data_IF_260393518263
#
_entry.id   IF_260393518263
#
_cell.length_a   1.000
_cell.length_b   1.000
_cell.length_c   1.000
_cell.angle_alpha   90.00
_cell.angle_beta   90.00
_cell.angle_gamma   90.00
#
_symmetry.space_group_name_H-M   'P 1'
#
loop_
_entity.id
_entity.type
_entity.pdbx_description
1 polymer ?
#
# COMPACT_ATOMS: atom_id res chain seq x y z
N UNK A 1 -67.74 -13.10 30.62
CA UNK A 1 -67.29 -13.88 29.56
C UNK A 1 -65.96 -13.92 29.30
N UNK A 2 -64.84 -14.58 30.15
CA UNK A 2 -63.29 -14.44 30.00
C UNK A 2 -63.13 -15.49 29.06
N UNK A 3 -62.03 -14.95 28.50
CA UNK A 3 -61.04 -15.91 27.71
C UNK A 3 -60.01 -15.59 27.75
N UNK A 4 -59.17 -16.76 28.37
CA UNK A 4 -57.90 -16.70 29.12
C UNK A 4 -56.88 -16.91 27.29
N UNK A 5 -55.74 -16.20 26.85
CA UNK A 5 -55.03 -16.31 26.47
C UNK A 5 -53.93 -17.25 26.23
N UNK A 6 -53.58 -18.57 26.04
CA UNK A 6 -52.40 -19.24 26.93
C UNK A 6 -50.83 -18.71 26.37
N UNK A 7 -50.00 -18.39 27.40
CA UNK A 7 -48.44 -17.78 26.97
C UNK A 7 -48.15 -19.39 26.40
N UNK A 8 -47.14 -18.98 25.14
CA UNK A 8 -46.24 -19.68 24.75
C UNK A 8 -44.78 -19.51 24.64
N UNK A 9 -44.04 -20.81 26.04
CA UNK A 9 -42.98 -20.58 25.96
C UNK A 9 -41.93 -20.48 24.94
N UNK A 10 -41.31 -19.79 24.93
CA UNK A 10 -39.77 -19.21 23.57
C UNK A 10 -38.99 -20.42 24.00
N UNK A 11 -38.96 -21.37 23.49
CA UNK A 11 -37.46 -22.57 23.25
C UNK A 11 -36.16 -21.72 23.76
N UNK A 12 -35.36 -21.98 24.56
CA UNK A 12 -34.09 -21.51 24.67
C UNK A 12 -33.13 -22.26 23.52
N UNK A 13 -32.36 -22.18 23.18
CA UNK A 13 -31.60 -22.71 21.92
C UNK A 13 -30.17 -22.57 23.06
N UNK A 14 -29.47 -23.48 23.51
CA UNK A 14 -28.22 -23.56 24.12
C UNK A 14 -27.56 -23.70 23.32
N UNK A 15 -25.98 -23.02 23.89
CA UNK A 15 -25.20 -22.65 23.25
C UNK A 15 -24.90 -23.51 22.26
N UNK A 16 -24.54 -22.97 20.36
CA UNK A 16 -23.78 -23.64 20.04
C UNK A 16 -22.48 -24.18 19.67
N UNK A 17 -22.05 -25.33 20.00
CA UNK A 17 -20.56 -25.18 19.39
C UNK A 17 -19.68 -24.85 18.75
N UNK A 18 -19.25 -23.51 19.15
CA UNK A 18 -18.05 -23.14 18.02
C UNK A 18 -16.81 -24.05 17.86
N UNK A 19 -17.48 -24.87 16.62
CA UNK A 19 -15.95 -25.26 15.79
C UNK A 19 -15.26 -24.67 15.37
N UNK A 20 -13.89 -24.79 16.17
CA UNK A 20 -12.49 -24.50 15.45
C UNK A 20 -12.50 -25.02 14.10
N UNK A 21 -12.13 -24.11 13.50
CA UNK A 21 -11.65 -24.21 11.94
C UNK A 21 -10.41 -23.96 11.95
N UNK A 22 -9.45 -24.74 12.51
CA UNK A 22 -8.08 -24.50 12.48
C UNK A 22 -7.79 -25.47 11.07
N UNK A 23 -7.76 -24.51 10.07
CA UNK A 23 -7.78 -24.16 8.70
C UNK A 23 -6.54 -23.64 9.09
N UNK A 24 -5.05 -23.61 9.30
CA UNK A 24 -3.93 -23.76 8.91
C UNK A 24 -3.26 -23.71 7.57
N UNK A 25 -4.10 -22.38 6.51
CA UNK A 25 -3.03 -22.56 5.46
C UNK A 25 -1.59 -22.02 5.48
N UNK A 26 -0.53 -22.77 5.54
CA UNK A 26 0.55 -22.47 5.72
C UNK A 26 1.06 -21.09 4.50
N UNK A 27 0.65 -20.00 4.93
CA UNK A 27 0.79 -18.74 5.09
C UNK A 27 2.13 -17.68 5.03
N UNK A 28 3.10 -17.75 3.92
CA UNK A 28 4.58 -17.30 4.36
C UNK A 28 3.65 -15.78 5.03
N UNK A 29 4.09 -15.58 5.98
CA UNK A 29 4.46 -14.13 6.86
C UNK A 29 4.60 -13.49 6.24
N UNK A 30 4.48 -12.10 6.12
CA UNK A 30 4.97 -11.57 5.60
C UNK A 30 6.62 -10.73 6.01
N UNK A 31 7.12 -11.30 7.40
CA UNK A 31 8.41 -10.91 8.01
C UNK A 31 9.25 -12.21 8.23
N UNK A 32 8.73 -13.30 7.54
CA UNK A 32 9.73 -14.22 7.69
C UNK A 32 11.17 -13.82 6.84
N UNK A 33 12.16 -14.28 7.46
CA UNK A 33 13.57 -14.06 7.04
C UNK A 33 13.72 -14.68 5.78
N UNK A 34 14.01 -14.20 4.50
CA UNK A 34 13.99 -14.54 3.23
C UNK A 34 14.96 -15.75 3.18
N UNK A 35 14.60 -16.68 2.07
CA UNK A 35 15.20 -18.25 2.02
C UNK A 35 16.66 -17.85 1.39
N UNK A 36 17.99 -18.55 1.55
CA UNK A 36 19.06 -18.29 0.65
C UNK A 36 18.76 -17.80 -0.44
N UNK A 37 19.48 -16.69 -0.99
CA UNK A 37 18.70 -15.93 -2.89
C UNK A 37 17.73 -15.56 -3.08
N UNK A 38 16.72 -15.22 -2.23
CA UNK A 38 15.75 -14.64 -2.40
C UNK A 38 16.02 -13.24 -1.53
N UNK A 39 15.51 -12.26 -2.58
CA UNK A 39 15.26 -10.67 -2.27
C UNK A 39 13.99 -10.83 -0.93
N UNK A 40 14.63 -10.27 0.14
CA UNK A 40 13.97 -9.72 1.35
C UNK A 40 12.51 -8.40 0.75
N UNK A 41 10.98 -9.60 1.57
CA UNK A 41 10.03 -9.15 1.33
C UNK A 41 9.63 -7.44 1.23
N UNK A 42 9.14 -6.40 0.92
CA UNK A 42 8.82 -5.19 1.27
C UNK A 42 7.70 -5.03 2.07
N UNK A 43 8.30 -4.58 3.74
CA UNK A 43 7.98 -4.75 5.14
C UNK A 43 6.21 -3.65 4.38
N UNK A 44 5.52 -4.26 5.23
CA UNK A 44 4.30 -3.80 5.60
C UNK A 44 4.15 -2.49 6.50
N UNK A 45 3.17 -1.35 6.40
CA UNK A 45 3.08 -0.70 6.91
C UNK A 45 1.32 -0.23 7.15
N UNK A 46 1.33 0.60 8.33
CA UNK A 46 -0.26 0.75 8.12
C UNK A 46 -0.46 1.70 6.91
N UNK A 47 -1.86 1.46 6.60
CA UNK A 47 -3.06 2.26 5.22
C UNK A 47 -2.99 3.66 6.26
N UNK A 48 -3.54 4.21 7.36
CA UNK A 48 -3.90 4.91 7.62
C UNK A 48 -5.37 5.54 6.89
N UNK A 49 -6.10 6.59 7.63
CA UNK A 49 -7.64 6.84 7.13
C UNK A 49 -7.27 7.40 5.71
N UNK A 50 -6.27 7.78 4.83
CA UNK A 50 -6.87 8.73 3.70
C UNK A 50 -6.53 7.85 2.47
N UNK A 51 -6.40 6.70 2.53
CA UNK A 51 -6.93 5.94 1.39
C UNK A 51 -7.90 5.68 0.90
N UNK A 52 -8.31 6.03 -0.40
CA UNK A 52 -9.64 6.07 -1.35
C UNK A 52 -9.61 5.62 -2.05
N UNK A 53 -10.54 4.79 -2.18
CA UNK A 53 -10.94 3.48 -3.48
C UNK A 53 -11.27 4.71 -4.87
N UNK A 54 -11.21 3.93 -6.11
CA UNK A 54 -11.48 4.72 -7.47
C UNK A 54 -10.67 5.84 -7.76
N UNK A 55 -9.45 5.93 -6.95
CA UNK A 55 -7.88 6.53 -7.49
C UNK A 55 -8.02 6.73 -8.89
N UNK A 56 -7.82 7.54 -9.63
CA UNK A 56 -7.76 7.78 -11.08
C UNK A 56 -6.16 6.90 -11.46
N UNK A 57 -6.04 6.31 -12.60
CA UNK A 57 -4.98 6.10 -13.24
C UNK A 57 -3.75 7.32 -13.78
N UNK A 58 -3.32 7.07 -13.35
CA UNK A 58 -1.88 8.48 -13.37
C UNK A 58 -0.53 8.68 -12.86
N UNK A 59 0.51 8.84 -13.78
CA UNK A 59 1.92 8.54 -13.47
C UNK A 59 2.62 9.95 -12.74
N UNK A 60 1.94 11.35 -12.80
CA UNK A 60 1.79 12.59 -12.60
C UNK A 60 0.80 12.81 -11.29
N UNK A 61 1.34 13.05 -9.83
CA UNK A 61 0.23 13.90 -9.38
C UNK A 61 0.34 14.78 -9.00
N UNK A 62 1.03 15.91 -9.75
CA UNK A 62 0.97 17.52 -9.91
C UNK A 62 -0.36 18.26 -9.86
N UNK A 63 -0.21 18.85 -9.12
CA UNK A 63 -1.54 19.60 -9.28
C UNK A 63 -1.08 21.12 -10.23
N UNK A 64 -2.00 21.95 -10.58
CA UNK A 64 -2.08 23.22 -10.86
C UNK A 64 -0.94 23.98 -10.11
N UNK A 65 0.26 24.45 -10.58
CA UNK A 65 1.38 25.23 -10.54
C UNK A 65 2.41 24.67 -9.12
N UNK A 66 2.30 23.41 -9.46
CA UNK A 66 3.07 22.86 -8.78
C UNK A 66 4.32 22.66 -9.98
N UNK A 67 5.95 22.16 -8.97
CA UNK A 67 6.83 21.60 -10.26
C UNK A 67 7.02 20.31 -9.53
N UNK A 68 7.64 19.30 -10.44
CA UNK A 68 8.26 18.07 -10.13
C UNK A 68 9.74 18.55 -9.33
N UNK A 69 9.27 17.71 -7.93
CA UNK A 69 9.95 17.45 -6.66
C UNK A 69 10.97 16.14 -6.45
N UNK A 70 10.16 15.62 -7.19
CA UNK A 70 9.93 13.57 -6.71
C UNK A 70 9.82 13.04 -8.12
N UNK A 71 11.07 12.30 -8.98
CA UNK A 71 10.59 11.46 -9.79
C UNK A 71 11.31 10.14 -8.83
N UNK A 72 9.98 9.01 -8.94
CA UNK A 72 10.40 8.31 -8.42
C UNK A 72 10.16 6.67 -9.43
N UNK A 73 11.28 6.18 -9.54
CA UNK A 73 11.12 4.85 -10.16
C UNK A 73 11.92 3.58 -9.78
N UNK A 74 11.51 2.30 -10.16
CA UNK A 74 11.43 1.35 -9.51
C UNK A 74 11.07 0.26 -10.21
N UNK A 75 11.12 -1.16 -10.03
CA UNK A 75 10.39 -2.46 -9.84
C UNK A 75 9.45 -2.82 -8.91
N UNK A 76 8.90 -3.72 -9.41
CA UNK A 76 7.91 -4.68 -8.36
C UNK A 76 8.59 -6.02 -9.08
N UNK A 77 8.76 -6.67 -8.01
CA UNK A 77 9.91 -8.25 -8.03
C UNK A 77 9.05 -9.14 -7.61
N UNK A 78 9.20 -10.31 -7.85
CA UNK A 78 8.85 -11.62 -6.62
C UNK A 78 10.27 -11.56 -6.07
N UNK A 79 10.20 -12.62 -5.23
CA UNK A 79 11.75 -12.99 -3.97
C UNK A 79 12.83 -13.21 -4.54
N UNK A 80 12.23 -14.22 -5.46
CA UNK A 80 13.09 -14.73 -6.86
C UNK A 80 13.66 -13.89 -7.70
N UNK A 81 13.32 -12.45 -7.78
CA UNK A 81 14.00 -11.19 -8.71
C UNK A 81 13.42 -11.09 -9.86
N UNK A 82 12.14 -11.52 -10.13
CA UNK A 82 11.61 -11.85 -11.35
C UNK A 82 10.47 -10.87 -11.67
N UNK A 83 10.43 -10.38 -12.43
CA UNK A 83 9.59 -9.05 -12.62
C UNK A 83 8.47 -9.10 -12.66
N UNK A 84 7.13 -8.81 -11.85
CA UNK A 84 5.95 -8.76 -11.86
C UNK A 84 5.14 -7.38 -13.05
N UNK A 85 4.45 -8.20 -13.78
CA UNK A 85 4.01 -7.23 -15.02
C UNK A 85 2.38 -7.23 -14.43
N UNK A 86 1.39 -5.69 -14.90
CA UNK A 86 0.48 -5.66 -14.60
C UNK A 86 0.55 -5.84 -12.91
N UNK A 87 1.27 -4.69 -12.24
CA UNK A 87 1.28 -4.58 -10.89
C UNK A 87 0.54 -3.44 -10.80
N UNK A 88 -0.21 -3.24 -10.08
CA UNK A 88 -1.29 -1.83 -9.46
C UNK A 88 -0.27 -1.11 -8.46
N UNK A 89 0.28 0.31 -8.73
CA UNK A 89 0.41 0.75 -7.20
C UNK A 89 -0.34 2.09 -7.39
N UNK A 90 -1.09 1.78 -6.51
CA UNK A 90 -1.56 3.10 -5.96
C UNK A 90 -0.89 3.80 -4.79
N UNK A 91 -0.35 4.77 -5.15
CA UNK A 91 -0.19 6.34 -4.33
C UNK A 91 -0.95 7.38 -3.95
N UNK A 92 -0.64 7.84 -2.74
CA UNK A 92 -1.56 8.89 -2.13
C UNK A 92 -0.24 9.75 -1.11
N UNK A 93 -0.36 10.79 -0.72
CA UNK A 93 0.31 11.39 0.04
C UNK A 93 0.07 13.04 0.34
N UNK A 94 0.56 13.71 1.62
CA UNK A 94 0.32 14.79 2.05
C UNK A 94 0.18 16.03 1.02
N UNK A 95 -0.11 17.21 1.06
CA UNK A 95 0.47 18.40 0.49
C UNK A 95 2.18 18.16 0.99
N UNK A 96 2.51 19.85 0.71
CA UNK A 96 3.45 20.32 1.19
C UNK A 96 2.84 20.88 2.75
N UNK A 97 2.19 21.25 2.59
CA UNK A 97 1.23 21.74 3.89
C UNK A 97 1.22 20.40 4.68
N UNK A 98 1.18 19.10 4.37
CA UNK A 98 0.84 18.17 5.21
C UNK A 98 -0.76 17.85 5.76
N UNK A 99 -1.16 18.49 4.43
CA UNK A 99 -3.00 17.92 4.47
C UNK A 99 -3.06 16.76 3.36
N UNK A 100 -4.09 16.43 3.23
CA UNK A 100 -4.77 15.11 2.49
C UNK A 100 -6.06 15.41 1.61
N UNK A 101 -6.28 15.11 0.84
CA UNK A 101 -7.33 15.64 -0.02
C UNK A 101 -8.70 14.29 0.18
N UNK A 102 -9.65 15.12 1.18
CA UNK A 102 -10.69 14.22 1.29
C UNK A 102 -11.68 14.08 0.81
N UNK A 103 -11.72 14.75 -0.68
CA UNK A 103 -12.73 15.35 -1.30
C UNK A 103 -12.48 14.64 -2.57
N UNK A 104 -11.31 14.63 -3.49
CA UNK A 104 -10.90 14.57 -4.36
C UNK A 104 -9.89 13.54 -4.69
N UNK A 105 -8.81 13.11 -5.41
CA UNK A 105 -7.25 12.74 -5.45
C UNK A 105 -6.21 13.59 -5.67
N UNK A 106 -6.42 15.05 -4.98
CA UNK A 106 -5.19 15.21 -5.44
C UNK A 106 -4.00 14.52 -4.60
N UNK A 107 -2.52 14.52 -5.15
CA UNK A 107 -1.73 13.72 -4.91
C UNK A 107 -2.09 12.08 -4.94
N UNK A 108 -2.84 11.91 -5.56
CA UNK A 108 -3.54 10.22 -5.37
C UNK A 108 -3.23 9.88 -6.71
N UNK A 109 -3.30 8.86 -7.11
CA UNK A 109 -3.02 7.88 -8.32
C UNK A 109 -2.31 6.68 -8.60
N UNK A 110 -2.91 5.79 -9.52
CA UNK A 110 -2.30 4.54 -9.64
C UNK A 110 -1.28 4.41 -11.32
N UNK A 111 -0.54 3.84 -10.62
CA UNK A 111 0.54 3.02 -12.24
C UNK A 111 0.28 1.72 -12.36
N UNK A 112 0.28 1.29 -13.18
CA UNK A 112 0.42 -0.05 -13.72
C UNK A 112 1.91 -0.30 -14.24
N UNK A 113 2.56 -1.52 -13.71
CA UNK A 113 3.92 -1.96 -14.10
C UNK A 113 4.06 -2.14 -15.75
N UNK A 114 5.01 -2.03 -16.66
CA UNK A 114 5.54 -2.65 -17.55
C UNK A 114 5.75 -4.34 -17.37
N UNK A 115 5.59 -4.50 -18.96
CA UNK A 115 6.34 -6.42 -18.64
C UNK A 115 7.36 -6.52 -18.09
N UNK A 116 8.70 -5.31 -17.89
CA UNK A 116 10.00 -6.10 -16.82
C UNK A 116 9.58 -5.30 -15.84
N UNK A 117 7.86 -5.09 -15.07
CA UNK A 117 8.15 -4.84 -13.77
C UNK A 117 8.30 -3.00 -12.95
N UNK A 118 8.47 -2.42 -14.11
CA UNK A 118 8.77 -0.94 -13.94
C UNK A 118 7.63 -0.59 -13.51
N UNK A 119 7.90 0.87 -13.25
CA UNK A 119 6.90 1.90 -12.71
C UNK A 119 7.73 3.25 -12.89
N UNK A 120 7.01 3.78 -12.97
CA UNK A 120 7.48 5.41 -12.50
C UNK A 120 6.25 6.23 -12.46
N UNK A 121 7.01 7.12 -10.92
CA UNK A 121 5.55 8.00 -10.51
C UNK A 121 6.19 9.98 -10.63
N UNK A 122 5.40 10.73 -10.92
CA UNK A 122 6.35 12.46 -10.71
C UNK A 122 5.17 12.99 -10.02
N UNK A 123 5.81 13.69 -8.50
CA UNK A 123 5.22 14.09 -7.47
C UNK A 123 5.86 15.25 -6.94
N UNK A 124 5.09 16.07 -5.84
CA UNK A 124 5.67 16.62 -4.81
C UNK A 124 7.06 15.81 -3.62
N UNK A 125 7.28 16.24 -3.04
CA UNK A 125 7.77 16.25 -1.76
C UNK A 125 7.07 16.33 -0.83
N UNK A 126 6.25 15.39 -0.34
CA UNK A 126 4.88 15.27 1.13
C UNK A 126 5.24 16.28 1.90
N UNK A 127 4.52 16.68 2.65
CA UNK A 127 4.93 17.91 3.82
C UNK A 127 4.29 16.65 4.84
N UNK A 128 5.45 16.83 5.98
CA UNK A 128 5.09 16.03 7.49
C UNK A 128 3.59 16.36 8.47
N UNK A 129 3.15 15.91 9.12
CA UNK A 129 1.75 16.25 9.70
C UNK A 129 1.45 15.46 11.20
N UNK A 130 1.15 16.69 12.17
CA UNK A 130 0.79 15.31 13.61
C UNK A 130 -0.16 14.45 13.20
N UNK A 131 0.20 13.26 13.73
CA UNK A 131 1.19 13.10 14.61
C UNK A 131 2.73 12.38 13.83
N UNK A 132 2.55 12.63 12.56
CA UNK A 132 3.60 11.74 11.76
C UNK A 132 4.85 13.04 11.33
N UNK A 133 5.72 12.74 11.69
CA UNK A 133 6.81 13.60 12.21
C UNK A 133 7.63 13.43 10.69
N UNK A 134 7.81 12.17 10.48
CA UNK A 134 8.28 11.82 8.70
C UNK A 134 7.57 12.15 7.62
N UNK A 135 8.23 12.82 6.97
CA UNK A 135 7.42 12.79 5.63
C UNK A 135 7.43 11.31 4.86
N UNK A 136 6.49 11.27 4.13
CA UNK A 136 6.11 9.76 3.66
C UNK A 136 5.07 10.08 2.61
N UNK A 137 5.56 8.48 1.68
CA UNK A 137 4.69 8.29 0.87
C UNK A 137 3.93 7.19 0.55
N UNK A 138 2.28 7.43 1.08
CA UNK A 138 1.58 5.90 0.60
C UNK A 138 1.65 5.36 -0.77
N UNK A 139 2.03 3.75 -0.33
CA UNK A 139 1.59 2.51 -1.34
C UNK A 139 0.92 1.46 -1.11
N UNK A 140 0.06 1.35 -2.08
CA UNK A 140 -0.53 -0.24 -2.24
C UNK A 140 -0.03 -0.99 -3.14
N UNK A 141 0.59 -1.63 -3.51
CA UNK A 141 1.10 -2.62 -4.42
C UNK A 141 -0.02 -4.03 -4.59
N UNK A 142 -0.54 -3.87 -5.52
CA UNK A 142 -1.85 -5.11 -5.80
C UNK A 142 -0.97 -5.99 -7.08
N UNK A 143 -1.11 -7.23 -7.05
CA UNK A 143 -0.23 -7.92 -8.14
C UNK A 143 -1.36 -9.31 -8.04
N UNK A 144 -0.99 -10.96 -8.56
CA UNK A 144 -1.35 -12.24 -8.41
C UNK A 144 -0.84 -12.14 -6.59
N UNK A 145 -0.89 -11.76 -6.02
CA UNK A 145 -0.64 -11.72 -4.21
C UNK A 145 -1.73 -11.06 -3.53
N UNK A 146 -1.28 -11.44 -2.07
CA UNK A 146 -2.15 -9.92 -0.83
C UNK A 146 -1.43 -8.77 -1.50
N UNK A 147 -2.53 -7.69 -1.27
CA UNK A 147 -2.26 -6.45 -1.27
C UNK A 147 -0.85 -6.29 -0.45
N UNK A 148 -0.30 -4.97 -0.89
CA UNK A 148 0.97 -5.16 0.15
C UNK A 148 0.71 -3.52 0.21
N UNK A 149 0.25 -3.40 1.67
CA UNK A 149 0.22 -1.58 1.62
C UNK A 149 1.52 -1.03 2.67
N UNK A 150 2.36 -0.24 1.67
CA UNK A 150 3.57 0.61 2.68
C UNK A 150 3.80 2.03 2.69
N UNK A 151 4.48 2.63 3.27
CA UNK A 151 5.08 3.72 3.15
C UNK A 151 6.42 3.91 2.44
N UNK A 152 6.50 5.13 2.09
CA UNK A 152 8.33 5.23 1.73
C UNK A 152 8.97 6.74 2.13
N UNK A 153 10.19 6.79 3.01
CA UNK A 153 10.59 7.72 3.59
C UNK A 153 11.71 8.37 2.58
N UNK A 154 12.04 9.37 2.94
CA UNK A 154 13.47 10.32 1.83
C UNK A 154 14.23 10.15 3.31
N UNK A 155 15.75 9.72 3.24
CA UNK A 155 16.63 10.02 3.51
C UNK A 155 16.84 11.49 4.40
N UNK A 156 17.71 11.68 5.52
CA UNK A 156 17.95 12.76 6.05
C UNK A 156 17.01 14.06 6.23
N UNK A 157 15.51 12.93 6.41
CA UNK A 157 14.72 13.61 7.07
C UNK A 157 14.65 13.88 8.48
N UNK A 158 14.65 15.35 9.25
CA UNK A 158 14.76 15.19 10.72
C UNK A 158 13.73 15.17 11.48
N UNK A 159 12.58 15.01 11.00
CA UNK A 159 11.17 13.87 11.79
C UNK A 159 11.44 12.51 11.62
N UNK A 160 12.34 11.71 10.88
CA UNK A 160 12.19 10.24 10.70
C UNK A 160 12.61 9.73 11.85
N UNK A 161 13.39 10.15 12.79
CA UNK A 161 13.72 9.84 14.15
C UNK A 161 12.47 9.92 15.09
N UNK A 162 11.76 10.30 14.92
CA UNK A 162 10.35 11.17 16.11
C UNK A 162 9.27 10.21 15.61
N UNK A 163 9.31 9.82 14.56
CA UNK A 163 7.66 9.39 13.90
C UNK A 163 7.99 7.53 14.50
N UNK A 164 7.36 6.81 15.21
CA UNK A 164 7.05 5.79 15.56
C UNK A 164 6.79 4.76 14.46
N UNK A 165 6.70 5.30 13.37
CA UNK A 165 5.93 4.22 11.91
C UNK A 165 7.17 4.28 10.94
N UNK A 166 8.16 5.35 11.08
CA UNK A 166 9.50 5.02 10.36
C UNK A 166 10.30 4.07 10.46
N UNK A 167 10.45 3.03 9.47
CA UNK A 167 10.57 2.19 9.16
C UNK A 167 12.37 2.33 7.95
N UNK A 168 13.59 2.12 8.74
CA UNK A 168 14.86 2.86 7.56
C UNK A 168 15.01 1.58 6.40
N UNK A 169 13.85 0.49 6.14
CA UNK A 169 13.95 -0.36 5.11
C UNK A 169 13.10 0.47 4.21
N UNK A 170 12.66 1.22 3.91
CA UNK A 170 11.28 1.70 3.28
C UNK A 170 12.17 3.02 2.96
N UNK A 171 13.33 3.56 3.48
CA UNK A 171 13.24 4.58 2.22
C UNK A 171 14.09 4.46 1.12
N UNK A 172 13.92 5.68 0.37
CA UNK A 172 14.06 6.08 -0.81
C UNK A 172 15.81 6.67 -1.48
N UNK A 173 16.00 5.85 -1.83
CA UNK A 173 17.33 6.44 -2.35
C UNK A 173 17.23 7.61 -3.42
N UNK A 174 17.87 8.57 -3.05
CA UNK A 174 17.32 10.22 -3.44
C UNK A 174 19.15 10.46 -4.32
N UNK A 175 19.05 10.94 -5.75
CA UNK A 175 19.91 11.45 -6.40
C UNK A 175 19.08 12.97 -6.31
N UNK A 176 19.95 14.56 -6.39
CA UNK A 176 19.65 15.33 -6.52
C UNK A 176 20.22 15.89 -7.34
N UNK A 177 19.39 15.90 -8.75
CA UNK A 177 19.75 16.84 -10.02
C UNK A 177 19.75 18.67 -9.82
N UNK A 178 20.41 19.41 -10.95
CA UNK A 178 20.93 20.50 -10.72
C UNK A 178 19.34 21.67 -10.52
N UNK A 179 18.36 21.32 -10.85
CA UNK A 179 17.41 21.76 -11.03
C UNK A 179 16.74 21.34 -9.46
N UNK A 180 17.21 20.93 -8.40
CA UNK A 180 16.71 20.26 -7.02
C UNK A 180 15.78 19.59 -7.31
N UNK A 181 15.12 18.69 -7.86
CA UNK A 181 14.14 17.64 -8.64
C UNK A 181 15.41 16.07 -7.68
N UNK A 182 14.05 15.52 -7.29
CA UNK A 182 14.98 14.34 -5.98
C UNK A 182 14.66 12.83 -7.40
N UNK A 183 15.40 12.59 -7.75
CA UNK A 183 15.34 10.97 -8.56
C UNK A 183 15.56 9.82 -7.41
N UNK A 184 14.25 9.59 -7.39
CA UNK A 184 14.13 8.29 -6.42
C UNK A 184 14.27 6.69 -7.31
N UNK A 185 14.69 5.85 -6.03
CA UNK A 185 14.47 4.62 -6.33
C UNK A 185 14.21 4.00 -5.78
N UNK A 186 13.00 3.25 -6.06
CA UNK A 186 12.56 1.58 -5.26
C UNK A 186 12.29 0.73 -5.44
N UNK A 187 12.74 -0.86 -5.48
CA UNK A 187 11.77 -1.96 -5.75
C UNK A 187 10.96 -2.48 -4.46
N UNK A 188 9.81 -2.61 -5.00
CA UNK A 188 8.45 -3.64 -4.14
C UNK A 188 9.06 -4.98 -4.94
N UNK A 189 9.32 -5.61 -3.55
CA UNK A 189 9.12 -7.31 -3.26
C UNK A 189 8.25 -7.57 -2.96
N UNK A 190 7.28 -8.20 -3.77
CA UNK A 190 6.06 -8.85 -3.46
C UNK A 190 5.83 -10.62 -3.48
N UNK A 191 5.60 -11.07 -2.63
CA UNK A 191 5.10 -12.80 -2.32
C UNK A 191 4.36 -13.00 -3.42
N UNK A 192 3.89 -13.96 -4.35
CA UNK A 192 3.14 -14.35 -5.63
C UNK A 192 2.70 -15.36 -4.77
N UNK A 193 0.83 -15.56 -4.68
CA UNK A 193 0.14 -16.74 -4.85
C UNK A 193 0.45 -17.80 -5.93
N UNK A 194 0.58 -18.81 -5.06
CA UNK A 194 0.78 -19.76 -6.24
C UNK A 194 -0.71 -20.45 -6.92
N UNK A 195 -0.88 -20.13 -7.86
CA UNK A 195 -1.65 -20.61 -9.20
C UNK A 195 -3.15 -20.97 -9.18
N UNK A 196 -3.65 -20.22 -7.80
CA UNK A 196 -5.40 -20.69 -7.73
C UNK A 196 -6.32 -20.12 -7.35
N UNK A 197 -5.50 -18.41 -7.86
CA UNK A 197 -6.75 -17.51 -7.87
C UNK A 197 -6.65 -16.58 -9.45
N UNK A 198 -7.80 -16.97 -10.53
CA UNK A 198 -7.81 -16.04 -11.52
C UNK A 198 -8.06 -14.70 -11.02
N UNK A 199 -6.86 -13.94 -10.53
CA UNK A 199 -7.20 -12.52 -10.46
C UNK A 199 -6.42 -11.90 -12.15
N UNK A 200 -7.36 -10.86 -12.34
CA UNK A 200 -6.52 -10.67 -13.93
C UNK A 200 -6.78 -8.94 -13.48
N UNK A 201 -5.84 -8.41 -14.26
CA UNK A 201 -5.26 -6.75 -14.22
C UNK A 201 -6.17 -6.10 -14.04
N UNK A 202 -7.59 -6.47 -14.96
CA UNK A 202 -8.56 -5.28 -14.74
C UNK A 202 -9.38 -6.04 -13.42
N UNK A 203 -9.09 -6.71 -12.81
CA UNK A 203 -10.14 -7.05 -11.31
C UNK A 203 -9.29 -6.06 -10.42
N UNK A 204 -7.73 -6.16 -10.15
CA UNK A 204 -7.00 -5.48 -9.93
C UNK A 204 -7.12 -3.87 -9.64
N UNK A 205 -7.52 -3.26 -10.63
CA UNK A 205 -7.43 -1.85 -11.18
C UNK A 205 -8.93 -1.75 -10.86
N UNK A 206 -10.26 -2.45 -10.48
CA UNK A 206 -11.17 -1.70 -9.71
C UNK A 206 -10.74 -1.81 -8.42
N UNK A 207 -9.74 -2.17 -7.73
CA UNK A 207 -9.86 -2.33 -6.16
C UNK A 207 -9.02 -0.98 -5.82
N UNK A 208 -8.40 -0.38 -6.66
CA UNK A 208 -7.49 0.48 -6.50
C UNK A 208 -7.54 1.92 -6.35
#
# INVERSE_FOLDING_TARGET
>A
MTVQGEARTANVLGPGVAGEMSGKTPGVRQNDPPKPGELPQTPWEIEGPYYRLGTPQRSNLLEPGDKPELILTGRVLTPEGRPVAGAVLSFWHASHAGEYDMVGYRYSGYVVTDDAGRYELTTIVPGAYQPREAKHLHVKVQAISRPVTTQLYFEGEPGNTDDKYYNPALFVACTVDPDGVKHGTFDFVIAQFTENENITPESLAARA
#
